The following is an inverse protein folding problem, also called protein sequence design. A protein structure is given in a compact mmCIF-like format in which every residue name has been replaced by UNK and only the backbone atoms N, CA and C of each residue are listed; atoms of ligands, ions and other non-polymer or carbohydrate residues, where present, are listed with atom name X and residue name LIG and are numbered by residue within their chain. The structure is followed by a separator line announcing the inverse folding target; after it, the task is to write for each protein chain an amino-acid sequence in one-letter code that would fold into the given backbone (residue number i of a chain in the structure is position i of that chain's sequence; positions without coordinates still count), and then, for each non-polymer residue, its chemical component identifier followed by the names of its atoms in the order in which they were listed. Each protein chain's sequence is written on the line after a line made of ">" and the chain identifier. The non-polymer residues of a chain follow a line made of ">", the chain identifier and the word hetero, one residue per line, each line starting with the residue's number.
data_IF_133927048583
#
_entry.id   IF_133927048583
#
_cell.length_a   1.000
_cell.length_b   1.000
_cell.length_c   1.000
_cell.angle_alpha   90.00
_cell.angle_beta   90.00
_cell.angle_gamma   90.00
#
_symmetry.space_group_name_H-M   'P 1'
#
loop_
_entity.id
_entity.type
_entity.pdbx_description
1 polymer ?
#
# COMPACT_ATOMS: atom_id res chain seq x y z
N UNK A 1 14.36 -50.03 42.60
CA UNK A 1 13.85 -50.45 41.06
C UNK A 1 13.31 -49.11 40.33
N UNK A 2 13.86 -49.52 38.96
CA UNK A 2 13.89 -48.20 38.26
C UNK A 2 12.30 -47.66 37.35
N UNK A 3 12.12 -46.93 37.43
CA UNK A 3 10.68 -46.45 36.59
C UNK A 3 11.39 -45.15 35.99
N UNK A 4 11.63 -44.88 34.57
CA UNK A 4 11.64 -43.73 34.15
C UNK A 4 10.65 -43.50 32.98
N UNK A 5 10.18 -42.49 33.43
CA UNK A 5 8.51 -42.05 32.67
C UNK A 5 8.61 -40.79 31.98
N UNK A 6 9.20 -41.09 30.96
CA UNK A 6 9.32 -40.25 29.78
C UNK A 6 8.02 -39.29 29.66
N UNK A 7 7.64 -37.92 29.47
CA UNK A 7 6.57 -37.70 29.23
C UNK A 7 7.02 -36.68 28.02
N UNK A 8 6.44 -37.12 26.96
CA UNK A 8 6.52 -36.25 25.64
C UNK A 8 6.31 -35.44 25.32
N UNK A 9 7.33 -34.10 24.86
CA UNK A 9 6.91 -32.97 24.18
C UNK A 9 6.22 -32.87 23.16
N UNK A 10 4.50 -32.67 23.33
CA UNK A 10 3.63 -31.97 22.08
C UNK A 10 4.36 -31.14 21.29
N UNK A 11 4.91 -30.68 20.33
CA UNK A 11 5.42 -30.08 19.62
C UNK A 11 4.02 -29.44 18.48
N UNK A 12 2.99 -28.43 19.46
CA UNK A 12 1.93 -28.28 18.38
C UNK A 12 2.78 -26.82 17.52
N UNK A 13 3.03 -27.43 16.03
CA UNK A 13 3.63 -26.80 14.73
C UNK A 13 2.40 -25.48 14.21
N UNK A 14 2.66 -24.53 14.92
CA UNK A 14 1.57 -23.49 14.48
C UNK A 14 1.82 -23.46 13.04
N UNK A 15 1.13 -23.41 12.00
CA UNK A 15 0.87 -23.38 10.77
C UNK A 15 0.95 -21.93 10.60
N UNK A 16 1.58 -20.97 10.54
CA UNK A 16 1.16 -19.63 9.75
C UNK A 16 1.03 -19.61 8.66
N UNK A 17 -0.77 -19.15 7.95
CA UNK A 17 -0.79 -19.28 7.09
C UNK A 17 -0.98 -18.31 6.30
N UNK A 18 0.44 -18.29 5.44
CA UNK A 18 0.67 -17.31 4.93
C UNK A 18 -0.26 -17.16 3.51
N UNK A 19 -0.99 -16.20 3.52
CA UNK A 19 -1.75 -16.01 2.38
C UNK A 19 -1.41 -15.58 1.39
N UNK A 20 -2.00 -15.59 -0.16
CA UNK A 20 -1.23 -15.09 -0.83
C UNK A 20 -0.11 -13.58 -1.04
N UNK A 21 0.33 -13.40 -1.02
CA UNK A 21 1.20 -11.69 -1.14
C UNK A 21 0.50 -11.60 -2.56
N UNK A 22 -0.46 -10.05 -2.45
CA UNK A 22 -0.86 -9.44 -3.23
C UNK A 22 0.34 -9.02 -3.90
N UNK A 23 0.87 -9.04 -5.17
CA UNK A 23 1.48 -8.25 -5.87
C UNK A 23 1.39 -6.92 -6.54
N UNK A 24 2.04 -5.78 -6.14
CA UNK A 24 1.21 -4.89 -6.44
C UNK A 24 2.01 -3.97 -7.84
N UNK A 25 1.48 -3.82 -8.57
CA UNK A 25 1.90 -3.57 -10.12
C UNK A 25 2.45 -1.53 -9.74
N UNK A 26 3.19 -1.24 -10.21
CA UNK A 26 3.97 0.10 -10.79
C UNK A 26 2.72 0.50 -11.53
N UNK A 27 2.32 1.59 -11.29
CA UNK A 27 1.29 2.22 -12.43
C UNK A 27 1.45 3.59 -12.95
N UNK A 28 2.10 4.20 -12.20
CA UNK A 28 2.91 5.37 -12.40
C UNK A 28 3.86 6.13 -11.39
N UNK A 29 4.90 7.23 -11.84
CA UNK A 29 5.77 7.90 -11.09
C UNK A 29 5.57 9.25 -11.71
N UNK A 30 6.13 10.19 -10.64
CA UNK A 30 6.38 11.74 -10.85
C UNK A 30 7.85 12.04 -9.43
N UNK A 31 8.49 12.84 -10.29
CA UNK A 31 9.25 13.18 -9.56
C UNK A 31 8.53 14.81 -9.31
N UNK A 32 8.17 14.89 -7.72
CA UNK A 32 7.89 16.15 -6.99
C UNK A 32 8.88 16.82 -6.66
N UNK A 33 7.90 18.31 -6.12
CA UNK A 33 8.83 19.40 -5.95
C UNK A 33 8.34 20.62 -4.77
N UNK A 34 9.19 20.63 -3.64
CA UNK A 34 8.55 21.81 -2.98
C UNK A 34 8.37 23.24 -3.20
N UNK A 35 8.24 23.56 -4.70
CA UNK A 35 7.90 24.62 -5.45
C UNK A 35 6.42 24.85 -5.67
N UNK A 36 5.65 23.76 -5.70
CA UNK A 36 4.19 23.41 -5.84
C UNK A 36 3.51 23.02 -5.36
N UNK A 37 2.44 23.24 -5.08
CA UNK A 37 1.41 22.99 -3.62
C UNK A 37 0.62 21.49 -4.61
N UNK A 38 0.43 21.62 -5.73
CA UNK A 38 -0.03 20.40 -6.39
C UNK A 38 0.51 19.70 -7.56
N UNK A 39 0.41 18.05 -7.14
CA UNK A 39 1.03 17.38 -8.47
C UNK A 39 0.32 16.95 -9.15
N UNK A 40 -0.17 16.37 -10.96
CA UNK A 40 -0.58 15.52 -11.21
C UNK A 40 0.11 14.70 -11.90
N UNK A 41 -0.47 13.45 -11.66
CA UNK A 41 -0.06 11.98 -11.75
C UNK A 41 -0.58 11.48 -13.19
N UNK A 42 -0.24 11.57 -14.66
CA UNK A 42 -1.41 11.07 -15.89
C UNK A 42 -0.98 8.75 -15.40
N UNK A 43 -1.70 8.67 -14.97
CA UNK A 43 -2.05 6.98 -15.61
C UNK A 43 -2.15 6.74 -16.98
N UNK A 44 -1.05 5.43 -17.02
CA UNK A 44 -1.59 5.70 -18.72
C UNK A 44 -2.11 4.07 -18.88
N UNK A 45 -2.89 4.05 -19.56
CA UNK A 45 -3.16 2.23 -19.58
C UNK A 45 -4.95 1.98 -19.42
N UNK A 46 -5.27 0.78 -19.88
CA UNK A 46 -6.20 0.65 -19.49
C UNK A 46 -7.37 -0.83 -18.63
N UNK A 47 -6.10 -1.05 -17.50
CA UNK A 47 -6.61 -1.47 -16.85
C UNK A 47 -7.28 -1.15 -15.92
N UNK A 48 -8.32 -1.65 -15.14
CA UNK A 48 -8.44 -1.02 -13.95
C UNK A 48 -8.01 -1.77 -12.94
N UNK A 49 -8.23 -0.97 -12.00
CA UNK A 49 -7.38 -1.42 -10.68
C UNK A 49 -8.36 -1.21 -9.47
N UNK A 50 -8.72 -2.08 -8.66
CA UNK A 50 -9.69 -1.60 -6.87
C UNK A 50 -8.58 -1.04 -6.12
N UNK A 51 -7.58 -1.02 -5.75
CA UNK A 51 -6.89 -0.72 -4.95
C UNK A 51 -5.33 0.27 -4.92
N UNK A 52 -5.02 1.30 -4.64
CA UNK A 52 -3.78 1.60 -4.45
C UNK A 52 -2.89 2.02 -3.99
N UNK A 53 -1.78 2.65 -3.51
CA UNK A 53 -0.76 3.74 -2.53
C UNK A 53 -0.02 3.93 -2.97
N UNK A 54 -0.07 5.03 -2.66
CA UNK A 54 1.48 6.47 -3.26
C UNK A 54 2.65 5.52 -2.05
N UNK A 55 3.86 5.04 -2.87
CA UNK A 55 5.15 5.14 -2.09
C UNK A 55 6.42 6.17 -2.44
N UNK A 56 6.80 6.74 -1.32
CA UNK A 56 8.26 7.71 -1.73
C UNK A 56 9.45 6.53 -1.46
N UNK A 57 10.13 7.34 -2.45
CA UNK A 57 11.94 7.17 -2.29
C UNK A 57 13.03 7.69 -2.03
N UNK A 58 12.44 9.11 -2.34
CA UNK A 58 13.63 9.91 -2.10
C UNK A 58 14.06 10.60 -1.35
N UNK A 59 12.90 11.54 -1.26
CA UNK A 59 12.98 12.73 -0.08
C UNK A 59 11.58 12.37 0.53
N UNK A 60 11.43 12.92 2.48
CA UNK A 60 9.97 12.69 2.40
C UNK A 60 8.52 13.40 2.02
N UNK A 61 7.79 13.03 1.72
CA UNK A 61 6.57 14.40 1.16
C UNK A 61 5.88 14.14 2.19
N UNK A 62 5.47 15.42 2.22
CA UNK A 62 3.83 15.69 2.94
C UNK A 62 2.88 15.58 2.20
N UNK A 63 1.76 14.70 2.50
CA UNK A 63 0.67 14.68 1.96
C UNK A 63 -0.63 15.52 2.94
N UNK A 64 -1.15 16.00 2.26
CA UNK A 64 -2.75 16.85 2.78
C UNK A 64 -4.02 15.91 2.00
N UNK A 65 -3.58 15.66 1.00
CA UNK A 65 -4.83 15.31 0.04
C UNK A 65 -4.55 14.76 -0.91
N UNK A 66 -5.18 13.76 -1.78
CA UNK A 66 -5.11 13.10 -2.82
C UNK A 66 -6.37 12.85 -3.52
N UNK A 67 -6.67 14.02 -4.29
CA UNK A 67 -7.67 13.53 -5.30
C UNK A 67 -7.10 12.43 -6.88
N UNK A 68 -8.19 11.23 -6.93
CA UNK A 68 -7.70 10.55 -7.78
C UNK A 68 -9.05 11.11 -8.97
N UNK A 69 -9.04 11.14 -10.01
CA UNK A 69 -9.71 11.26 -11.06
C UNK A 69 -9.62 10.01 -11.91
N UNK A 70 -10.99 9.40 -12.14
CA UNK A 70 -11.48 8.35 -12.81
C UNK A 70 -11.66 8.71 -14.66
N UNK A 71 -11.91 7.56 -15.45
CA UNK A 71 -11.57 8.22 -16.84
C UNK A 71 -13.23 7.57 -17.34
N UNK A 72 -14.42 7.67 -16.12
CA UNK A 72 -15.23 8.16 -16.42
C UNK A 72 -15.57 9.20 -15.80
N UNK A 73 -14.90 10.14 -15.54
CA UNK A 73 -15.32 11.89 -14.95
C UNK A 73 -15.10 11.77 -13.75
N UNK A 74 -15.42 10.23 -13.10
CA UNK A 74 -15.42 10.41 -11.00
C UNK A 74 -14.45 10.88 -11.04
N UNK A 75 -14.79 11.29 -9.14
CA UNK A 75 -13.43 11.89 -8.59
C UNK A 75 -14.10 11.13 -7.43
N UNK A 76 -12.76 10.92 -6.85
CA UNK A 76 -12.88 10.45 -5.12
C UNK A 76 -11.37 11.16 -4.56
N UNK A 77 -12.04 12.19 -3.40
CA UNK A 77 -11.02 12.83 -2.73
C UNK A 77 -10.89 11.58 -1.27
N UNK A 78 -9.21 11.95 -1.18
CA UNK A 78 -8.82 10.87 -0.62
C UNK A 78 -7.68 11.77 0.55
N UNK A 79 -8.82 11.66 2.15
CA UNK A 79 -7.28 12.47 3.20
C UNK A 79 -6.35 11.62 3.38
N UNK A 80 -5.30 11.61 3.08
CA UNK A 80 -3.99 10.98 3.68
C UNK A 80 -3.29 11.72 4.86
N UNK A 81 -3.14 13.42 4.82
CA UNK A 81 -3.04 13.87 5.69
C UNK A 81 -1.64 13.52 7.07
N UNK A 82 -0.28 12.90 6.12
CA UNK A 82 0.04 12.44 6.67
C UNK A 82 1.67 12.82 5.76
N UNK A 83 2.44 12.57 6.48
CA UNK A 83 3.90 13.08 6.12
C UNK A 83 4.97 11.48 5.61
N UNK A 84 5.16 11.25 4.46
CA UNK A 84 5.47 9.81 3.73
C UNK A 84 6.95 10.11 3.94
N UNK A 85 8.41 8.61 4.63
CA UNK A 85 9.01 8.79 4.56
C UNK A 85 9.97 8.53 3.36
N UNK A 86 10.74 8.01 2.77
CA UNK A 86 11.33 7.33 1.71
C UNK A 86 11.54 5.85 2.29
N UNK A 87 11.65 5.24 1.37
CA UNK A 87 10.87 3.58 1.41
C UNK A 87 9.42 3.43 1.74
N UNK A 88 8.66 4.60 2.46
CA UNK A 88 7.54 4.35 3.22
C UNK A 88 6.19 4.33 2.06
N UNK A 89 5.10 4.41 2.02
CA UNK A 89 4.00 3.99 1.43
C UNK A 89 2.80 4.84 2.41
N UNK A 90 1.77 5.59 1.55
CA UNK A 90 0.20 5.76 2.25
C UNK A 90 -0.43 4.21 2.89
N UNK A 91 -1.34 4.55 3.79
CA UNK A 91 -2.19 3.25 3.41
C UNK A 91 -2.92 3.00 2.10
N UNK A 92 -3.39 1.91 2.06
CA UNK A 92 -4.21 1.33 1.26
C UNK A 92 -4.97 2.12 0.86
N UNK A 93 -5.23 2.44 -0.29
CA UNK A 93 -6.54 3.21 -0.45
C UNK A 93 -7.49 2.57 -1.64
N UNK A 94 -8.72 2.02 -1.11
CA UNK A 94 -9.57 1.55 -2.21
C UNK A 94 -9.98 2.30 -3.16
N UNK A 95 -10.89 1.60 -4.67
CA UNK A 95 -11.11 2.74 -5.40
C UNK A 95 -12.56 2.57 -5.51
N UNK A 96 -13.62 3.49 -5.43
CA UNK A 96 -14.63 3.63 -5.38
C UNK A 96 -15.55 3.18 -6.68
N UNK A 97 -14.40 3.75 -7.46
CA UNK A 97 -15.32 3.94 -8.87
C UNK A 97 -15.27 4.05 -10.33
N UNK A 98 -15.12 2.67 -11.18
CA UNK A 98 -15.40 2.87 -12.18
C UNK A 98 -14.42 1.85 -13.26
#
# INVERSE_FOLDING_TARGET
>A
MRMKLLIGTAIAAAFAATGPAVAWDRIGQRNVQDRTETDTMIIEGRRKYDRIKVCVYRQPVHFIDVDIAFRNGGRQDVSVAARINPGDCTRVIDLEGG
#
